data_IF_368779806352
#
_entry.id   IF_368779806352
#
_cell.length_a   1.000
_cell.length_b   1.000
_cell.length_c   1.000
_cell.angle_alpha   90.00
_cell.angle_beta   90.00
_cell.angle_gamma   90.00
#
_symmetry.space_group_name_H-M   'P 1'
#
loop_
_entity.id
_entity.type
_entity.pdbx_description
1 polymer ?
#
# COMPACT_ATOMS: atom_id res chain seq x y z
N UNK A 1 -13.16 -6.09 8.00
CA UNK A 1 -13.26 -6.92 6.44
C UNK A 1 -11.73 -7.12 6.45
N UNK A 2 -11.59 -8.13 5.63
CA UNK A 2 -9.81 -8.28 5.27
C UNK A 2 -9.32 -7.30 4.21
N UNK A 3 -10.14 -6.38 3.66
CA UNK A 3 -9.89 -5.68 2.73
C UNK A 3 -9.34 -4.33 2.37
N UNK A 4 -8.84 -3.28 2.23
CA UNK A 4 -8.59 -2.52 2.16
C UNK A 4 -8.90 -1.44 0.51
N UNK A 5 -9.51 -0.31 0.51
CA UNK A 5 -9.24 0.08 -0.28
C UNK A 5 -8.54 1.50 -0.34
N UNK A 6 -7.35 1.38 -1.34
CA UNK A 6 -6.48 2.76 -1.24
C UNK A 6 -7.04 3.30 -2.14
N UNK A 7 -6.88 5.07 -1.93
CA UNK A 7 -7.22 5.98 -3.19
C UNK A 7 -5.98 6.44 -3.73
N UNK A 8 -5.49 6.16 -5.29
CA UNK A 8 -4.63 6.33 -5.92
C UNK A 8 -4.74 7.33 -6.92
N UNK A 9 -3.51 8.51 -6.12
CA UNK A 9 -4.14 10.06 -6.66
C UNK A 9 -2.76 10.43 -7.57
N UNK A 10 -1.67 9.31 -7.54
CA UNK A 10 -0.54 9.04 -8.48
C UNK A 10 0.02 7.98 -9.00
N UNK A 11 1.19 8.45 -10.26
CA UNK A 11 1.35 6.65 -10.84
C UNK A 11 2.52 6.18 -10.27
N UNK A 12 2.67 6.42 -9.21
CA UNK A 12 4.08 5.49 -8.10
C UNK A 12 3.55 4.37 -7.78
N UNK A 13 4.09 3.44 -7.65
CA UNK A 13 4.18 1.97 -7.31
C UNK A 13 5.44 1.34 -7.22
N UNK A 14 5.88 0.45 -6.26
CA UNK A 14 7.05 -0.14 -6.24
C UNK A 14 7.22 -1.59 -6.51
N UNK A 15 8.41 -2.06 -6.70
CA UNK A 15 8.47 -3.29 -6.74
C UNK A 15 8.35 -4.04 -5.74
N UNK A 16 8.18 -5.70 -5.90
CA UNK A 16 8.24 -6.24 -4.48
C UNK A 16 9.48 -6.34 -3.68
N UNK A 17 8.84 -6.15 -2.93
CA UNK A 17 10.34 -6.30 -1.62
C UNK A 17 10.54 -8.05 -2.11
N UNK A 18 11.56 -8.50 -2.42
CA UNK A 18 11.91 -9.54 -2.40
C UNK A 18 12.89 -10.63 -1.14
N UNK A 19 13.27 -10.10 -0.75
CA UNK A 19 13.85 -10.51 0.70
C UNK A 19 13.45 -9.39 1.81
N UNK A 20 13.64 -10.13 2.88
CA UNK A 20 13.73 -9.05 4.15
C UNK A 20 12.72 -8.35 4.77
N UNK A 21 11.69 -8.82 4.23
CA UNK A 21 9.84 -7.93 4.34
C UNK A 21 9.12 -8.35 3.50
N UNK A 22 8.03 -7.63 3.72
CA UNK A 22 6.90 -8.16 3.19
C UNK A 22 5.81 -7.05 2.53
N UNK A 23 5.05 -7.58 1.29
CA UNK A 23 4.29 -6.67 0.43
C UNK A 23 3.04 -6.96 1.71
N UNK A 24 2.82 -5.83 1.86
CA UNK A 24 1.45 -6.01 2.88
C UNK A 24 -0.02 -5.59 2.18
N UNK A 25 0.49 -4.25 0.95
CA UNK A 25 -0.78 -3.81 0.00
C UNK A 25 -0.21 -3.94 -1.38
N UNK A 26 -0.74 -4.32 -2.19
CA UNK A 26 -0.17 -4.80 -3.33
C UNK A 26 -1.40 -4.26 -4.23
N UNK A 27 -1.19 -4.18 -5.53
CA UNK A 27 -1.93 -3.35 -6.76
C UNK A 27 -1.29 -4.72 -7.72
N UNK A 28 -2.74 -5.71 -7.51
CA UNK A 28 -2.64 -6.89 -8.42
C UNK A 28 -3.28 -6.65 -10.44
N UNK A 29 -3.43 -6.91 -10.95
CA UNK A 29 -3.98 -7.03 -12.33
C UNK A 29 -5.35 -6.45 -11.86
N UNK A 30 -6.02 -5.66 -12.90
CA UNK A 30 -7.46 -5.51 -12.96
C UNK A 30 -7.83 -5.05 -11.36
N UNK A 31 -7.04 -3.98 -10.98
CA UNK A 31 -7.72 -3.62 -9.05
C UNK A 31 -8.55 -2.18 -9.21
N UNK A 32 -8.75 -1.94 -10.23
CA UNK A 32 -9.23 -0.70 -10.60
C UNK A 32 -10.63 -1.35 -10.10
N UNK A 33 -11.26 -0.50 -9.05
CA UNK A 33 -12.66 -0.73 -8.80
C UNK A 33 -13.56 0.06 -9.30
N UNK A 34 -13.25 1.41 -9.31
CA UNK A 34 -14.03 2.85 -9.69
C UNK A 34 -12.96 3.95 -10.08
N UNK A 35 -13.59 5.12 -10.64
CA UNK A 35 -12.52 6.35 -10.79
C UNK A 35 -12.31 6.12 -12.62
N UNK A 36 -11.14 7.05 -12.59
CA UNK A 36 -10.61 7.15 -13.91
C UNK A 36 -8.45 7.07 -14.08
N UNK A 37 -8.54 6.01 -15.13
CA UNK A 37 -7.01 6.01 -14.62
C UNK A 37 -7.08 5.77 -16.65
N UNK A 38 -6.03 6.81 -16.74
CA UNK A 38 -5.37 7.17 -18.33
C UNK A 38 -4.86 5.64 -18.95
N UNK A 39 -5.22 5.76 -20.21
CA UNK A 39 -4.68 4.43 -20.80
C UNK A 39 -3.62 4.07 -20.73
N UNK A 40 -2.61 4.59 -21.09
CA UNK A 40 -1.00 4.12 -20.50
C UNK A 40 -0.60 4.27 -19.72
N UNK A 41 -1.09 5.29 -18.18
CA UNK A 41 -0.97 4.58 -16.79
C UNK A 41 -1.71 3.11 -16.24
N UNK A 42 -3.09 2.58 -17.08
CA UNK A 42 -3.30 1.41 -16.48
C UNK A 42 -2.53 0.52 -16.45
N UNK A 43 -1.64 0.19 -17.66
CA UNK A 43 -0.94 -0.72 -17.94
C UNK A 43 0.63 -0.52 -17.17
N UNK A 44 1.03 0.33 -16.63
CA UNK A 44 1.97 0.54 -15.20
C UNK A 44 1.53 0.57 -14.09
N UNK A 45 0.13 0.75 -13.52
CA UNK A 45 -0.31 0.82 -11.73
C UNK A 45 -0.94 -1.00 -12.00
N UNK A 46 0.06 -1.65 -12.09
CA UNK A 46 -0.17 -3.37 -11.41
C UNK A 46 0.80 -3.76 -11.01
N UNK A 47 0.55 -5.18 -10.77
CA UNK A 47 2.00 -5.85 -10.23
C UNK A 47 2.68 -5.73 -9.25
N UNK A 48 2.45 -4.44 -8.60
CA UNK A 48 3.65 -3.86 -7.48
C UNK A 48 2.98 -3.81 -5.81
N UNK A 49 3.65 -3.20 -5.36
CA UNK A 49 3.58 -2.84 -3.77
C UNK A 49 3.23 -1.83 -3.69
N UNK A 50 2.48 -1.09 -2.62
CA UNK A 50 1.88 -0.01 -2.60
C UNK A 50 2.23 0.35 -0.83
N UNK A 51 2.07 -0.75 0.24
CA UNK A 51 2.19 -1.00 1.55
C UNK A 51 3.10 -1.80 1.75
N UNK A 52 4.44 -1.59 2.08
CA UNK A 52 5.54 -2.46 2.24
C UNK A 52 5.97 -2.49 3.75
N UNK A 53 6.56 -3.43 4.44
CA UNK A 53 7.57 -3.44 5.02
C UNK A 53 8.70 -4.18 5.42
N UNK A 54 10.03 -3.61 5.97
CA UNK A 54 11.50 -4.25 5.71
C UNK A 54 11.58 -4.27 6.87
N UNK A 55 12.39 -5.06 7.18
CA UNK A 55 13.18 -5.18 8.54
C UNK A 55 14.79 -4.88 8.06
N UNK A 56 14.96 -3.94 9.10
CA UNK A 56 16.05 -3.22 8.61
C UNK A 56 17.22 -3.16 10.20
N UNK A 57 17.46 -4.01 10.67
CA UNK A 57 18.49 -4.29 11.40
C UNK A 57 17.81 -5.07 12.85
N UNK A 58 17.80 -4.02 13.84
CA UNK A 58 16.89 -4.61 15.30
C UNK A 58 15.50 -4.10 14.89
N UNK A 59 15.06 -3.07 13.47
CA UNK A 59 13.91 -2.66 13.75
C UNK A 59 13.14 -2.75 12.31
N UNK A 60 12.11 -1.74 12.21
CA UNK A 60 11.41 -1.64 10.70
C UNK A 60 10.82 -0.88 10.34
N UNK A 61 11.48 -0.78 8.60
CA UNK A 61 10.90 0.46 8.30
C UNK A 61 9.54 -0.12 7.26
N UNK A 62 8.55 0.80 7.72
CA UNK A 62 6.91 0.78 6.69
C UNK A 62 7.31 2.01 5.80
N UNK A 63 6.75 1.49 4.44
CA UNK A 63 5.93 2.17 3.60
C UNK A 63 5.11 2.56 3.09
N UNK A 64 4.78 3.30 3.07
CA UNK A 64 3.11 3.66 2.62
C UNK A 64 3.01 4.79 1.46
N UNK A 65 3.14 3.88 0.34
CA UNK A 65 3.05 4.64 -1.27
C UNK A 65 1.61 5.80 -1.30
N UNK A 66 1.03 5.35 -0.87
CA UNK A 66 -0.69 5.99 -0.86
C UNK A 66 -1.05 6.91 0.83
N UNK A 67 -1.86 7.71 0.98
CA UNK A 67 -1.88 8.05 2.29
C UNK A 67 -3.34 7.30 2.48
N UNK A 68 -3.35 5.93 3.43
CA UNK A 68 -4.18 5.68 4.18
C UNK A 68 -5.05 6.16 5.16
N UNK A 69 -4.72 8.01 5.43
CA UNK A 69 -5.34 8.84 6.21
C UNK A 69 -6.16 9.79 5.50
N UNK A 70 -6.47 9.49 4.36
CA UNK A 70 -6.73 10.74 3.17
C UNK A 70 -8.34 11.09 4.12
N UNK A 71 -8.19 12.34 4.13
CA UNK A 71 -8.94 13.18 4.59
C UNK A 71 -9.86 12.24 6.30
N UNK A 72 -9.15 11.16 6.56
CA UNK A 72 -9.80 10.16 7.59
C UNK A 72 -10.80 9.37 7.03
N UNK A 73 -11.03 9.26 5.92
CA UNK A 73 -12.51 8.89 5.09
C UNK A 73 -12.61 7.41 5.39
N UNK A 74 -11.68 6.69 5.31
CA UNK A 74 -11.49 4.69 5.82
C UNK A 74 -11.20 4.88 7.13
N UNK A 75 -12.16 4.32 7.57
CA UNK A 75 -12.08 3.35 9.11
C UNK A 75 -10.71 2.47 9.25
N UNK A 76 -10.89 1.86 7.92
CA UNK A 76 -9.95 0.36 7.93
C UNK A 76 -8.45 1.09 7.69
N UNK A 77 -8.46 2.09 6.64
CA UNK A 77 -6.92 3.17 6.57
C UNK A 77 -6.68 3.60 7.92
N UNK A 78 -7.18 3.96 8.93
CA UNK A 78 -6.90 4.65 10.19
C UNK A 78 -6.50 3.10 11.08
N UNK A 79 -6.87 2.12 10.70
CA UNK A 79 -6.26 1.11 11.58
C UNK A 79 -5.24 0.46 11.47
N UNK A 80 -5.04 0.32 10.02
CA UNK A 80 -3.91 -0.25 8.98
C UNK A 80 -2.55 1.35 9.67
N UNK A 81 -3.03 2.16 9.87
CA UNK A 81 -1.67 3.31 10.31
C UNK A 81 -1.59 3.03 11.67
N UNK A 82 -2.78 2.74 12.73
CA UNK A 82 -2.39 2.18 13.99
C UNK A 82 -1.31 1.10 14.00
N UNK A 83 -1.62 0.17 13.62
CA UNK A 83 -1.41 -1.14 13.25
C UNK A 83 0.73 -0.81 12.95
N UNK A 84 0.79 0.27 12.02
CA UNK A 84 2.22 0.27 11.25
C UNK A 84 3.25 0.99 12.43
N UNK A 85 2.25 1.75 13.05
CA UNK A 85 3.02 2.74 14.23
C UNK A 85 3.05 1.61 15.69
N UNK A 86 2.18 1.09 15.63
CA UNK A 86 2.25 0.27 17.53
C UNK A 86 2.55 -1.07 16.85
N UNK A 87 2.41 -1.82 16.23
CA UNK A 87 2.42 -3.70 15.95
C UNK A 87 3.20 -3.58 15.23
N UNK A 88 3.70 -3.12 14.42
CA UNK A 88 4.66 -3.72 13.11
C UNK A 88 5.64 -3.96 13.32
N UNK A 89 6.39 -4.24 14.38
CA UNK A 89 7.40 -4.05 14.94
C UNK A 89 7.88 -4.87 16.52
N UNK A 90 6.83 -5.37 16.68
CA UNK A 90 6.71 -6.18 18.08
C UNK A 90 7.21 -7.72 17.51
#
# INVERSE_FOLDING_TARGET
>A
PDYYYTLKQDNNIYEFIKEGGWNVGVVKKDAQVAGFVGTRLKERLQNGTIFGVQELGRGTVIYLADNPMFRSFWENGKLLFCNAVFMAGQ
#
